data_IF_385959435593
#
_entry.id   IF_385959435593
#
_cell.length_a   1.000
_cell.length_b   1.000
_cell.length_c   1.000
_cell.angle_alpha   90.00
_cell.angle_beta   90.00
_cell.angle_gamma   90.00
#
_symmetry.space_group_name_H-M   'P 1'
#
loop_
_entity.id
_entity.type
_entity.pdbx_description
1 polymer ?
#
# COMPACT_ATOMS: atom_id res chain seq x y z
N UNK A 1 -6.52 7.57 -20.02
CA UNK A 1 -6.65 6.69 -19.10
C UNK A 1 -6.07 7.60 -17.77
N UNK A 2 -6.91 7.85 -16.63
CA UNK A 2 -6.32 8.58 -15.36
C UNK A 2 -5.66 7.34 -14.61
N UNK A 3 -4.39 8.37 -14.15
CA UNK A 3 -3.77 7.32 -13.35
C UNK A 3 -3.07 8.12 -12.12
N UNK A 4 -3.26 7.22 -10.75
CA UNK A 4 -3.36 8.06 -9.48
C UNK A 4 -1.86 8.71 -9.41
N UNK A 5 -1.47 9.68 -8.68
CA UNK A 5 -0.32 9.78 -8.03
C UNK A 5 -0.09 8.53 -6.70
N UNK A 6 1.25 8.62 -6.40
CA UNK A 6 1.87 7.29 -5.43
C UNK A 6 2.10 8.23 -4.75
N UNK A 7 2.09 8.41 -3.08
CA UNK A 7 2.54 9.45 -2.26
C UNK A 7 2.72 8.64 -0.98
N UNK A 8 4.32 8.49 -0.40
CA UNK A 8 4.50 7.00 0.86
C UNK A 8 4.77 8.02 1.82
N UNK A 9 4.06 7.78 3.04
CA UNK A 9 4.14 8.31 4.50
C UNK A 9 5.34 8.63 4.99
N UNK A 10 6.44 9.33 5.47
CA UNK A 10 7.47 8.95 5.84
C UNK A 10 7.88 7.59 6.71
N UNK A 11 6.62 7.48 7.56
CA UNK A 11 7.10 6.36 8.57
C UNK A 11 6.96 4.80 7.45
N UNK A 12 6.02 4.97 6.54
CA UNK A 12 6.43 4.06 5.65
C UNK A 12 7.44 3.98 4.53
N UNK A 13 7.97 4.95 4.37
CA UNK A 13 9.37 4.88 3.67
C UNK A 13 10.53 4.02 4.43
N UNK A 14 10.56 4.42 5.74
CA UNK A 14 11.09 3.91 6.98
C UNK A 14 10.96 2.41 6.90
N UNK A 15 10.11 1.88 7.17
CA UNK A 15 9.20 0.30 6.71
C UNK A 15 9.83 0.24 5.58
N UNK A 16 9.62 0.54 4.53
CA UNK A 16 10.14 -0.02 3.14
C UNK A 16 11.47 -0.47 3.54
N UNK A 17 12.58 0.44 4.19
CA UNK A 17 13.82 0.29 4.18
C UNK A 17 14.54 -0.69 4.74
N UNK A 18 13.49 -1.31 5.96
CA UNK A 18 14.13 -2.43 6.98
C UNK A 18 13.72 -3.70 6.03
N UNK A 19 12.93 -3.78 4.49
CA UNK A 19 12.47 -4.93 3.66
C UNK A 19 13.49 -5.66 3.12
N UNK A 20 14.00 -7.13 3.19
CA UNK A 20 15.11 -7.50 2.24
C UNK A 20 14.35 -7.21 0.89
N UNK A 21 16.00 -7.05 0.56
CA UNK A 21 16.01 -6.64 -1.13
C UNK A 21 15.20 -6.86 -2.05
N UNK A 22 14.85 -8.34 -1.74
CA UNK A 22 13.94 -9.33 -3.03
C UNK A 22 12.53 -8.88 -2.55
N UNK A 23 12.07 -9.15 -1.42
CA UNK A 23 10.84 -8.63 -1.15
C UNK A 23 10.11 -7.18 -1.77
N UNK A 24 11.04 -6.39 -1.41
CA UNK A 24 10.98 -5.33 -1.62
C UNK A 24 10.55 -4.37 -2.82
N UNK A 25 11.29 -5.25 -3.60
CA UNK A 25 11.42 -5.29 -4.90
C UNK A 25 9.97 -5.87 -5.43
N UNK A 26 9.41 -6.69 -4.87
CA UNK A 26 8.01 -6.71 -5.20
C UNK A 26 6.78 -6.00 -4.71
N UNK A 27 7.31 -5.16 -3.52
CA UNK A 27 6.44 -4.58 -2.53
C UNK A 27 6.40 -3.42 -3.55
N UNK A 28 7.64 -2.75 -4.02
CA UNK A 28 7.72 -1.64 -4.87
C UNK A 28 6.83 -1.75 -6.27
N UNK A 29 6.74 -2.96 -6.79
CA UNK A 29 6.00 -3.20 -7.77
C UNK A 29 4.74 -3.40 -7.53
N UNK A 30 3.86 -3.99 -6.80
CA UNK A 30 2.63 -3.79 -5.95
C UNK A 30 2.04 -2.75 -5.93
N UNK A 31 3.35 -1.69 -5.21
CA UNK A 31 2.86 -0.38 -5.20
C UNK A 31 2.18 0.57 -5.98
N UNK A 32 3.48 0.26 -7.28
CA UNK A 32 2.99 0.88 -8.38
C UNK A 32 1.91 0.81 -9.42
N UNK A 33 1.50 -0.64 -9.23
CA UNK A 33 0.36 -0.79 -9.86
C UNK A 33 -1.10 -0.53 -9.11
N UNK A 34 -1.22 0.14 -7.95
CA UNK A 34 -2.13 0.86 -7.37
C UNK A 34 -2.19 2.41 -8.26
N UNK A 35 -1.37 2.81 -8.46
CA UNK A 35 -1.51 3.72 -10.19
C UNK A 35 -2.63 3.74 -11.17
N UNK A 36 -2.72 2.68 -11.38
CA UNK A 36 -3.65 2.21 -12.34
C UNK A 36 -4.63 1.94 -12.04
N UNK A 37 -4.58 0.95 -10.89
CA UNK A 37 -5.99 0.43 -10.67
C UNK A 37 -5.57 0.27 -8.74
N UNK A 38 -5.81 1.53 -8.08
CA UNK A 38 -6.41 1.80 -6.54
C UNK A 38 -6.92 0.48 -6.22
N UNK A 39 -7.75 -0.01 -6.46
CA UNK A 39 -8.43 -0.78 -6.07
C UNK A 39 -8.35 -2.47 -6.79
N UNK A 40 -7.20 -3.28 -6.48
CA UNK A 40 -7.70 -4.27 -7.44
C UNK A 40 -8.40 -5.54 -6.70
N UNK A 41 -8.01 -6.21 -7.42
CA UNK A 41 -8.94 -7.54 -7.02
C UNK A 41 -7.84 -8.57 -5.84
N UNK A 42 -8.63 -8.76 -4.44
CA UNK A 42 -7.52 -8.58 -3.47
C UNK A 42 -7.51 -7.96 -2.66
N UNK A 43 -7.53 -6.58 -2.05
CA UNK A 43 -7.64 -5.66 -1.81
C UNK A 43 -8.84 -5.64 -1.16
N UNK A 44 -8.89 -4.90 0.38
CA UNK A 44 -9.59 -5.19 1.41
C UNK A 44 -9.57 -4.17 1.88
N UNK A 45 -10.98 -3.49 2.04
CA UNK A 45 -11.34 -2.17 2.56
C UNK A 45 -11.56 -2.19 4.27
N UNK A 46 -10.70 -1.01 4.45
CA UNK A 46 -10.80 -1.30 6.23
C UNK A 46 -12.28 -0.25 6.61
N UNK A 47 -12.84 -0.80 7.76
CA UNK A 47 -13.74 -0.16 8.28
C UNK A 47 -14.07 0.85 8.45
N UNK A 48 -14.57 1.80 8.09
CA UNK A 48 -15.10 3.33 8.17
C UNK A 48 -14.06 4.06 7.51
N UNK A 49 -13.40 4.04 7.07
CA UNK A 49 -11.96 4.91 6.07
C UNK A 49 -11.91 4.40 4.66
N UNK A 50 -11.65 5.46 3.67
CA UNK A 50 -11.49 5.56 2.76
C UNK A 50 -9.59 4.84 2.50
N UNK A 51 -9.48 3.40 3.09
CA UNK A 51 -8.18 2.94 3.72
C UNK A 51 -8.24 1.32 3.30
N UNK A 52 -7.65 0.76 2.47
CA UNK A 52 -7.28 -0.35 1.76
C UNK A 52 -6.05 -1.31 2.55
N UNK A 53 -6.25 -2.27 2.36
CA UNK A 53 -5.21 -3.31 2.60
C UNK A 53 -4.95 -4.10 1.42
N UNK A 54 -3.85 -4.18 1.25
CA UNK A 54 -3.20 -5.28 0.64
C UNK A 54 -2.30 -5.62 0.38
N UNK A 55 -2.04 -7.84 0.23
CA UNK A 55 -1.05 -8.29 0.51
C UNK A 55 0.20 -8.58 -1.12
N UNK A 56 1.57 -8.57 -0.62
CA UNK A 56 2.48 -8.91 -1.13
C UNK A 56 3.57 -10.11 -0.59
N UNK A 57 3.34 -11.15 -0.16
CA UNK A 57 3.71 -12.55 -0.10
C UNK A 57 3.24 -12.73 1.62
N UNK A 58 4.42 -12.32 2.33
CA UNK A 58 3.95 -12.31 3.95
C UNK A 58 4.36 -10.90 4.36
N UNK A 59 3.88 -9.43 3.27
CA UNK A 59 3.94 -8.16 3.53
C UNK A 59 2.61 -7.82 3.66
N UNK A 60 2.24 -7.10 4.40
CA UNK A 60 0.94 -6.26 4.45
C UNK A 60 0.91 -4.86 3.69
N UNK A 61 0.23 -3.84 3.06
CA UNK A 61 0.05 -2.58 3.06
C UNK A 61 -0.71 -2.18 2.82
N UNK A 62 -0.82 -0.75 3.37
CA UNK A 62 -2.19 -0.54 3.87
C UNK A 62 -2.25 1.32 2.97
N UNK A 63 -2.83 1.50 2.43
CA UNK A 63 -3.28 3.03 1.67
C UNK A 63 -4.59 3.32 1.57
N UNK A 64 -4.27 4.46 1.82
CA UNK A 64 -6.13 5.17 1.06
C UNK A 64 -6.06 5.76 0.00
N UNK A 65 -7.39 6.14 -0.68
CA UNK A 65 -7.56 6.18 -1.81
C UNK A 65 -8.33 7.49 -1.79
N UNK A 66 -7.71 8.85 -2.56
CA UNK A 66 -8.41 9.59 -2.74
C UNK A 66 -8.82 9.82 -4.34
N UNK A 67 -9.51 9.81 -4.87
CA UNK A 67 -10.35 10.20 -6.21
C UNK A 67 -10.57 10.86 -6.65
N UNK A 68 -10.84 12.02 -5.58
CA UNK A 68 -10.82 13.63 -6.36
C UNK A 68 -9.97 14.20 -6.72
N UNK A 69 -8.76 13.57 -5.48
CA UNK A 69 -7.35 14.18 -5.92
C UNK A 69 -6.56 13.22 -7.12
N UNK A 70 -7.00 11.85 -6.94
CA UNK A 70 -6.29 11.09 -8.04
C UNK A 70 -4.71 11.01 -7.26
N UNK A 71 -5.09 10.36 -6.03
CA UNK A 71 -3.56 10.36 -5.08
C UNK A 71 -4.16 8.69 -4.39
N UNK A 72 -3.05 8.23 -4.39
CA UNK A 72 -3.02 6.98 -3.82
C UNK A 72 -2.10 6.72 -2.35
N UNK A 73 -2.38 7.19 -1.13
CA UNK A 73 -1.83 7.40 0.03
C UNK A 73 -1.10 6.28 0.41
N UNK A 74 0.60 5.92 0.73
CA UNK A 74 0.85 4.48 0.99
C UNK A 74 1.07 5.13 2.88
N UNK A 75 0.12 4.37 3.53
CA UNK A 75 0.27 4.82 5.39
C UNK A 75 1.56 4.16 5.48
N UNK A 76 1.39 2.34 5.55
CA UNK A 76 1.72 1.52 6.20
C UNK A 76 2.66 0.39 5.58
N UNK A 77 3.90 -0.02 5.38
CA UNK A 77 3.75 -1.55 4.99
C UNK A 77 4.54 -2.09 6.22
N UNK A 78 4.51 -3.20 5.91
CA UNK A 78 4.99 -4.06 7.10
C UNK A 78 4.30 -5.89 7.44
N UNK A 79 5.33 -6.93 8.13
CA UNK A 79 5.12 -7.90 7.86
C UNK A 79 4.12 -8.38 8.40
N UNK A 80 2.95 -9.02 8.14
CA UNK A 80 1.87 -10.08 8.39
C UNK A 80 1.69 -9.79 10.12
N UNK A 81 2.72 -10.60 10.94
CA UNK A 81 2.65 -10.17 12.09
C UNK A 81 2.35 -8.97 12.82
N UNK A 82 3.11 -7.97 11.95
CA UNK A 82 3.33 -6.39 12.93
C UNK A 82 2.13 -5.95 12.68
N UNK A 83 1.56 -5.64 11.13
CA UNK A 83 0.41 -5.17 10.81
C UNK A 83 -1.20 -5.99 11.78
N UNK A 84 -0.70 -7.10 11.91
CA UNK A 84 -2.42 -7.40 12.73
C UNK A 84 -2.59 -7.09 13.35
N UNK A 85 -2.07 -6.34 14.45
CA UNK A 85 -2.69 -5.28 15.34
C UNK A 85 -3.53 -3.86 15.31
N UNK A 86 -3.79 -3.62 14.12
CA UNK A 86 -4.51 -2.58 13.53
C UNK A 86 -5.71 -2.45 13.46
#
# INVERSE_FOLDING_TARGET
>A
MEKYEISVKKSAVKELEDIPKKELQKIINKIKSLSSDPRPQGSQKLSHREQYRIRQGDYRIIYSVQDDELTVHIIKVGHRKEIYRL
#
